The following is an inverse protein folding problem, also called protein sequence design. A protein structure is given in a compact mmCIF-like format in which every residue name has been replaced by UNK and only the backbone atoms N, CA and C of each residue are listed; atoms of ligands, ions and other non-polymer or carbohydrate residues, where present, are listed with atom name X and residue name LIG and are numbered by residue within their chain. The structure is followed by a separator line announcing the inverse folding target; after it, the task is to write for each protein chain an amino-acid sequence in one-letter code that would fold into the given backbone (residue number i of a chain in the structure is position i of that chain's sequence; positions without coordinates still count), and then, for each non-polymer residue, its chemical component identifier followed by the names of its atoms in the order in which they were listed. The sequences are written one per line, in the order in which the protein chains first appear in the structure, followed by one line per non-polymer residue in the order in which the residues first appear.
data_IF_302429139045
#
_entry.id   IF_302429139045
#
_cell.length_a   1.000
_cell.length_b   1.000
_cell.length_c   1.000
_cell.angle_alpha   90.00
_cell.angle_beta   90.00
_cell.angle_gamma   90.00
#
_symmetry.space_group_name_H-M   'P 1'
#
loop_
_entity.id
_entity.type
_entity.pdbx_description
1 polymer ?
#
# COMPACT_ATOMS: atom_id res chain seq x y z
N UNK A 1 -39.16 -17.41 -30.29
CA UNK A 1 -37.79 -17.59 -31.07
C UNK A 1 -37.65 -15.88 -30.46
N UNK A 2 -37.90 -15.33 -30.83
CA UNK A 2 -37.53 -13.99 -30.46
C UNK A 2 -37.33 -12.84 -29.29
N UNK A 3 -37.94 -13.89 -28.16
CA UNK A 3 -37.85 -13.69 -26.91
C UNK A 3 -36.17 -14.27 -26.13
N UNK A 4 -35.42 -15.03 -26.61
CA UNK A 4 -34.16 -15.68 -26.60
C UNK A 4 -33.61 -15.23 -26.85
N UNK A 5 -33.33 -14.77 -27.94
CA UNK A 5 -32.31 -14.03 -28.87
C UNK A 5 -32.28 -12.20 -27.40
N UNK A 6 -33.08 -11.43 -27.26
CA UNK A 6 -33.29 -10.37 -26.78
C UNK A 6 -32.97 -10.59 -25.22
N UNK A 7 -33.26 -11.94 -24.63
CA UNK A 7 -32.57 -12.40 -23.21
C UNK A 7 -30.72 -12.20 -23.36
N UNK A 8 -30.26 -13.18 -24.90
CA UNK A 8 -28.96 -13.44 -25.12
C UNK A 8 -28.46 -12.08 -25.14
N UNK A 9 -28.96 -11.09 -25.97
CA UNK A 9 -28.53 -9.89 -26.44
C UNK A 9 -28.28 -8.77 -25.30
N UNK A 10 -29.48 -8.51 -23.73
CA UNK A 10 -29.01 -7.94 -23.26
C UNK A 10 -27.85 -8.15 -22.02
N UNK A 11 -28.16 -10.02 -21.96
CA UNK A 11 -27.01 -10.18 -21.13
C UNK A 11 -25.67 -9.70 -21.78
N UNK A 12 -25.04 -10.23 -22.61
CA UNK A 12 -24.24 -9.70 -23.55
C UNK A 12 -23.67 -8.00 -23.50
N UNK A 13 -24.89 -7.07 -23.42
CA UNK A 13 -24.93 -5.81 -23.54
C UNK A 13 -24.47 -5.35 -22.29
N UNK A 14 -24.68 -6.16 -20.68
CA UNK A 14 -24.61 -5.68 -19.57
C UNK A 14 -23.59 -6.29 -19.29
N UNK A 15 -22.81 -7.52 -19.75
CA UNK A 15 -21.34 -7.95 -19.38
C UNK A 15 -20.45 -7.27 -20.01
N UNK A 16 -20.71 -6.50 -21.49
CA UNK A 16 -19.81 -6.32 -21.87
C UNK A 16 -19.20 -4.38 -21.21
N UNK A 17 -20.72 -3.63 -20.73
CA UNK A 17 -20.71 -2.49 -19.96
C UNK A 17 -20.11 -2.93 -18.90
N UNK A 18 -20.06 -3.98 -17.64
CA UNK A 18 -18.94 -4.53 -16.79
C UNK A 18 -17.70 -4.49 -17.39
N UNK A 19 -17.27 -4.97 -18.43
CA UNK A 19 -16.25 -5.07 -19.21
C UNK A 19 -15.36 -3.56 -19.60
N UNK A 20 -16.27 -3.00 -20.27
CA UNK A 20 -16.31 -1.51 -20.14
C UNK A 20 -16.16 -0.82 -19.10
N UNK A 21 -16.76 -0.87 -18.21
CA UNK A 21 -16.99 0.13 -16.98
C UNK A 21 -15.37 -0.03 -16.22
N UNK A 22 -14.79 -1.15 -16.82
CA UNK A 22 -13.33 -1.57 -16.03
C UNK A 22 -12.36 -0.53 -16.50
N UNK A 23 -12.76 0.78 -18.22
CA UNK A 23 -12.16 0.70 -18.74
C UNK A 23 -11.23 2.02 -18.41
N UNK A 24 -12.03 3.24 -17.58
CA UNK A 24 -11.73 4.13 -17.15
C UNK A 24 -11.24 4.12 -15.75
N UNK A 25 -10.28 3.19 -15.04
CA UNK A 25 -9.37 3.48 -14.09
C UNK A 25 -8.53 4.84 -14.02
N UNK A 26 -9.14 6.07 -13.31
CA UNK A 26 -8.54 7.64 -13.89
C UNK A 26 -7.11 7.38 -13.36
N UNK A 27 -5.96 7.08 -13.99
CA UNK A 27 -4.88 6.62 -14.46
C UNK A 27 -4.19 7.94 -14.35
N UNK A 28 -5.00 9.49 -14.71
CA UNK A 28 -3.96 10.89 -14.65
C UNK A 28 -4.66 11.09 -13.13
N UNK A 29 -5.21 11.03 -12.81
CA UNK A 29 -5.28 11.06 -11.06
C UNK A 29 -4.24 10.55 -10.39
N UNK A 30 -4.20 8.90 -10.83
CA UNK A 30 -3.43 8.20 -9.73
C UNK A 30 -2.10 9.51 -10.40
N UNK A 31 -1.58 9.32 -11.54
CA UNK A 31 -0.10 9.84 -11.51
C UNK A 31 -0.31 11.02 -10.52
N UNK A 32 -1.35 12.19 -11.07
CA UNK A 32 -1.20 13.59 -10.49
C UNK A 32 -0.79 13.13 -8.40
N UNK A 33 -1.55 12.44 -8.19
CA UNK A 33 -1.26 12.55 -6.53
C UNK A 33 -0.50 11.59 -6.34
N UNK A 34 0.34 10.66 -6.79
CA UNK A 34 1.27 10.08 -6.56
C UNK A 34 3.29 11.03 -6.90
N UNK A 35 2.93 11.61 -7.88
CA UNK A 35 3.70 12.90 -7.61
C UNK A 35 3.77 14.12 -6.89
N UNK A 36 2.36 14.36 -6.47
CA UNK A 36 2.28 14.89 -5.61
C UNK A 36 2.82 14.40 -4.02
N UNK A 37 2.39 13.47 -3.82
CA UNK A 37 2.84 12.76 -2.40
C UNK A 37 4.52 12.41 -2.72
N UNK A 38 5.19 12.61 -3.33
CA UNK A 38 6.49 12.05 -3.25
C UNK A 38 6.97 13.80 -3.13
N UNK A 39 6.85 14.71 -3.93
CA UNK A 39 7.09 15.84 -3.55
C UNK A 39 6.64 16.52 -2.12
N UNK A 40 5.96 16.08 -1.62
CA UNK A 40 5.19 16.55 0.15
C UNK A 40 6.23 15.29 0.90
N UNK A 41 6.54 14.20 0.63
CA UNK A 41 7.11 13.26 1.22
C UNK A 41 9.36 14.50 1.20
N UNK A 42 9.34 14.80 -0.06
CA UNK A 42 11.26 15.34 -0.50
C UNK A 42 10.67 16.68 0.68
N UNK A 43 9.55 17.46 0.87
CA UNK A 43 9.43 18.83 1.93
C UNK A 43 9.09 18.28 3.08
N UNK A 44 8.89 16.77 3.52
CA UNK A 44 9.12 16.37 5.29
C UNK A 44 7.70 16.69 5.07
N UNK A 45 6.72 16.82 4.38
CA UNK A 45 5.04 16.68 5.14
C UNK A 45 4.40 15.81 4.69
N UNK A 46 5.11 14.47 5.29
CA UNK A 46 4.73 13.06 5.72
C UNK A 46 2.94 12.69 5.98
N UNK A 47 2.74 13.84 6.45
CA UNK A 47 1.05 13.64 6.40
C UNK A 47 0.12 13.71 5.03
N UNK A 48 0.42 14.79 4.54
CA UNK A 48 0.27 15.03 3.44
C UNK A 48 0.37 13.64 2.23
N UNK A 49 1.93 13.44 2.34
CA UNK A 49 2.51 12.52 1.15
C UNK A 49 1.57 10.85 1.55
N UNK A 50 1.12 10.60 2.68
CA UNK A 50 0.70 9.34 3.71
C UNK A 50 -0.90 9.17 2.46
N UNK A 51 -1.80 10.59 3.45
CA UNK A 51 -3.04 11.16 2.37
C UNK A 51 -2.90 10.52 0.99
N UNK A 52 -2.36 11.23 0.23
CA UNK A 52 -1.97 10.98 -1.42
C UNK A 52 -1.63 9.40 -1.66
N UNK A 53 -1.18 8.64 -0.84
CA UNK A 53 -1.12 7.64 -1.49
C UNK A 53 -2.13 6.77 -1.14
N UNK A 54 -3.01 7.19 -0.31
CA UNK A 54 -3.88 6.18 0.52
C UNK A 54 -5.28 6.78 -0.61
N UNK A 55 -5.31 7.62 -1.37
CA UNK A 55 -5.81 8.27 -2.98
C UNK A 55 -5.62 7.48 -3.64
N UNK A 56 -4.63 7.09 -4.38
CA UNK A 56 -3.70 6.50 -5.00
C UNK A 56 -4.54 5.08 -4.95
N UNK A 57 -3.94 3.92 -3.21
CA UNK A 57 -5.02 3.01 -2.72
C UNK A 57 -5.83 3.26 -3.06
N UNK A 58 -6.64 3.97 -2.69
CA UNK A 58 -8.36 3.74 -3.08
C UNK A 58 -8.97 3.78 -4.45
N UNK A 59 -8.20 4.19 -5.40
CA UNK A 59 -8.39 3.76 -6.60
C UNK A 59 -7.88 2.64 -7.40
N UNK A 60 -6.56 2.21 -7.09
CA UNK A 60 -6.32 1.28 -7.47
C UNK A 60 -5.40 0.46 -6.28
N UNK A 61 -5.92 -0.50 -5.86
CA UNK A 61 -5.75 -1.05 -4.19
C UNK A 61 -4.35 -2.16 -4.46
N UNK A 62 -4.08 -2.72 -6.28
CA UNK A 62 -3.34 -3.19 -6.34
C UNK A 62 -1.96 -2.60 -6.97
N UNK A 63 -1.82 -0.88 -6.38
CA UNK A 63 -0.38 -0.83 -6.91
C UNK A 63 0.82 -0.67 -6.10
N UNK A 64 1.52 -1.69 -6.16
CA UNK A 64 2.28 -1.63 -5.63
C UNK A 64 3.46 -0.82 -4.55
N UNK A 65 3.56 0.16 -5.88
CA UNK A 65 4.63 1.55 -5.51
C UNK A 65 3.67 2.03 -4.25
N UNK A 66 2.49 2.41 -4.95
CA UNK A 66 1.83 3.38 -3.22
C UNK A 66 1.78 2.67 -2.07
N UNK A 67 2.13 1.60 -2.28
CA UNK A 67 2.34 0.54 -0.75
C UNK A 67 3.33 1.00 -0.37
N UNK A 68 4.27 0.78 -1.12
CA UNK A 68 5.87 0.53 -0.68
C UNK A 68 6.04 2.30 -0.01
N UNK A 69 5.23 3.35 -0.94
CA UNK A 69 6.05 4.72 -0.58
C UNK A 69 5.00 4.87 0.54
N UNK A 70 3.78 4.36 0.96
CA UNK A 70 3.03 4.43 2.58
C UNK A 70 4.05 4.00 3.33
N UNK A 71 4.91 2.78 3.33
CA UNK A 71 5.95 2.32 4.35
C UNK A 71 6.93 3.05 4.49
N UNK A 72 7.36 4.05 3.52
CA UNK A 72 8.21 4.95 4.10
C UNK A 72 7.54 6.04 4.55
N UNK A 73 6.74 6.44 3.91
CA UNK A 73 5.92 7.52 5.29
C UNK A 73 5.49 7.37 6.56
N UNK A 74 5.15 6.14 6.78
CA UNK A 74 5.03 5.83 8.15
C UNK A 74 6.44 5.28 8.88
N UNK A 75 7.37 4.58 7.94
CA UNK A 75 8.89 5.03 8.88
C UNK A 75 9.06 6.52 9.10
N UNK A 76 9.21 7.46 8.57
CA UNK A 76 8.96 8.69 8.60
C UNK A 76 8.18 9.36 9.99
N UNK A 77 7.41 8.93 10.16
CA UNK A 77 6.40 8.92 11.31
C UNK A 77 7.01 8.18 12.67
N UNK A 78 7.80 7.21 12.44
CA UNK A 78 8.00 6.55 13.84
C UNK A 78 7.23 5.20 13.62
N UNK A 79 6.02 5.14 12.78
CA UNK A 79 4.89 3.89 12.38
C UNK A 79 5.55 2.62 12.32
N UNK A 80 6.12 2.39 12.85
CA UNK A 80 7.00 1.20 11.75
C UNK A 80 5.91 -0.25 12.00
N UNK A 81 4.96 -0.28 12.72
CA UNK A 81 4.10 -1.66 12.18
C UNK A 81 3.30 -1.28 11.45
N UNK A 82 2.83 0.25 11.02
CA UNK A 82 2.21 0.39 9.53
C UNK A 82 2.65 0.17 8.47
N UNK A 83 4.35 0.84 8.71
CA UNK A 83 5.30 0.47 7.60
C UNK A 83 5.60 -0.89 7.58
N UNK A 84 5.83 -1.77 8.23
CA UNK A 84 6.13 -3.04 7.86
C UNK A 84 4.64 -4.09 6.90
N UNK A 85 3.77 -3.44 7.77
CA UNK A 85 2.19 -3.97 6.61
C UNK A 85 2.25 -3.13 5.27
N UNK A 86 2.41 -1.69 5.30
CA UNK A 86 2.21 -1.55 4.08
C UNK A 86 3.23 -1.86 2.89
N UNK A 87 4.71 -2.41 3.68
CA UNK A 87 5.85 -2.90 2.53
C UNK A 87 5.62 -4.22 2.57
N UNK A 88 4.90 -5.09 3.32
CA UNK A 88 4.60 -6.55 3.04
C UNK A 88 3.27 -6.62 1.88
N UNK A 89 2.56 -5.76 2.19
CA UNK A 89 1.73 -5.82 0.71
C UNK A 89 1.82 -5.40 -0.29
N UNK A 90 3.38 -4.70 -0.50
CA UNK A 90 4.07 -4.20 -1.54
C UNK A 90 4.24 -5.52 -2.29
N UNK A 91 4.91 -6.49 -1.72
CA UNK A 91 5.74 -7.29 -1.53
C UNK A 91 4.96 -8.58 -1.77
N UNK A 92 3.89 -8.48 -1.48
CA UNK A 92 2.98 -9.45 -1.99
C UNK A 92 2.26 -9.28 -3.35
N UNK A 93 2.24 -7.95 -3.77
CA UNK A 93 1.53 -7.71 -4.84
C UNK A 93 2.90 -7.72 -6.28
N UNK A 94 4.09 -7.41 -5.81
CA UNK A 94 5.07 -7.80 -6.97
C UNK A 94 6.34 -8.41 -5.90
N UNK A 95 6.13 -9.89 -6.26
CA UNK A 95 7.12 -10.37 -5.28
C UNK A 95 8.46 -10.91 -6.00
N UNK A 96 8.78 -10.25 -7.37
CA UNK A 96 9.93 -10.11 -8.30
C UNK A 96 10.44 -8.86 -7.74
N UNK A 97 10.08 -7.73 -7.11
CA UNK A 97 10.55 -6.50 -6.57
C UNK A 97 12.18 -7.12 -5.54
N UNK A 98 13.06 -7.03 -5.77
CA UNK A 98 13.94 -6.77 -5.11
C UNK A 98 14.29 -5.45 -3.75
N UNK A 99 13.16 -4.17 -4.67
CA UNK A 99 13.22 -3.33 -3.93
C UNK A 99 12.35 -2.93 -3.01
N UNK A 100 11.00 -3.70 -3.00
CA UNK A 100 10.49 -3.75 -1.66
C UNK A 100 10.86 -4.72 -0.72
N UNK A 101 11.42 -5.81 -1.10
CA UNK A 101 11.91 -7.00 -0.35
C UNK A 101 12.80 -6.32 0.54
N UNK A 102 13.80 -5.58 0.04
CA UNK A 102 14.77 -4.75 1.03
C UNK A 102 13.81 -3.90 1.71
N UNK A 103 13.66 -3.39 1.46
CA UNK A 103 12.38 -2.29 2.35
C UNK A 103 11.61 -3.26 3.52
N UNK A 104 10.64 -3.95 3.32
CA UNK A 104 9.98 -4.55 3.96
C UNK A 104 11.18 -5.32 5.17
N UNK A 105 12.57 -5.79 4.92
CA UNK A 105 13.27 -6.78 5.67
C UNK A 105 13.68 -5.54 6.82
N UNK A 106 14.94 -4.27 5.88
CA UNK A 106 14.92 -3.85 6.40
C UNK A 106 14.15 -3.20 7.62
N UNK A 107 12.94 -3.06 7.17
CA UNK A 107 11.90 -2.23 8.18
C UNK A 107 11.32 -3.48 9.45
N UNK A 108 11.63 -4.49 8.92
CA UNK A 108 11.20 -5.68 10.17
C UNK A 108 12.30 -6.16 10.75
N UNK A 109 13.46 -5.62 10.70
CA UNK A 109 15.13 -5.63 11.68
C UNK A 109 14.75 -4.75 12.47
N UNK A 110 13.93 -3.27 12.23
CA UNK A 110 14.22 -2.22 13.21
C UNK A 110 12.93 -2.68 14.37
N UNK A 111 11.62 -3.57 14.43
CA UNK A 111 10.61 -3.99 14.82
C UNK A 111 11.59 -4.88 15.88
N UNK A 112 12.44 -5.94 15.41
CA UNK A 112 13.22 -7.07 16.04
C UNK A 112 14.09 -6.03 17.22
N UNK A 113 14.65 -5.26 16.86
CA UNK A 113 15.70 -4.83 17.36
C UNK A 113 15.35 -3.63 18.56
N UNK A 114 14.00 -3.31 18.12
CA UNK A 114 13.17 -2.15 19.54
C UNK A 114 12.63 -3.39 19.95
N UNK A 115 11.94 -4.55 20.08
CA UNK A 115 11.44 -5.61 20.97
C UNK A 115 12.85 -6.11 21.66
N UNK A 116 13.76 -6.37 21.24
CA UNK A 116 14.99 -7.18 22.35
C UNK A 116 15.91 -6.13 23.12
N UNK A 117 15.47 -4.48 22.99
CA UNK A 117 15.63 -3.25 23.83
C UNK A 117 14.91 -3.62 24.96
N UNK A 118 13.45 -3.76 24.93
CA UNK A 118 12.67 -4.24 26.14
C UNK A 118 12.41 -5.00 26.93
N UNK A 119 13.35 -6.37 26.64
CA UNK A 119 13.41 -7.32 27.32
C UNK A 119 14.59 -7.55 28.61
N UNK A 120 15.22 -6.40 28.36
CA UNK A 120 16.62 -6.78 29.37
C UNK A 120 16.88 -5.58 30.54
N UNK A 121 15.26 -4.92 30.90
CA UNK A 121 15.21 -4.15 32.04
C UNK A 121 14.60 -4.48 33.34
N UNK A 122 14.05 -5.69 33.40
CA UNK A 122 13.35 -6.27 34.25
C UNK A 122 13.74 -7.36 34.95
N UNK A 123 14.37 -7.91 35.35
CA UNK A 123 15.12 -8.60 36.67
C UNK A 123 16.14 -8.38 37.76
N UNK A 124 16.57 -7.47 38.20
CA UNK A 124 17.11 -7.54 39.24
C UNK A 124 16.48 -6.89 40.96
N UNK A 125 15.65 -7.59 41.55
CA UNK A 125 15.67 -7.63 42.90
C UNK A 125 16.43 -8.89 43.51
N UNK A 126 17.71 -8.13 43.97
CA UNK A 126 18.53 -8.65 45.03
C UNK A 126 17.83 -9.56 46.06
N UNK A 127 18.09 -10.66 46.03
CA UNK A 127 18.46 -11.21 47.26
C UNK A 127 19.67 -12.14 47.53
N UNK A 128 20.48 -11.78 49.11
CA UNK A 128 21.06 -12.68 50.00
C UNK A 128 22.40 -13.15 49.20
#
# INVERSE_FOLDING_TARGET
MSNLYRFLHLTVVIFVFIIVGCASRDSTGINAYNQFAIKAAEAGLWNEAIYRWNQVITIDPNNAAAHNNLGVGYEAQGKINDAVASYERATELDPDSKYYRINYRRCRLHIRRSGSETTESVDEPNSE
#
